data_IF_994842129129
#
_entry.id   IF_994842129129
#
_cell.length_a   1.000
_cell.length_b   1.000
_cell.length_c   1.000
_cell.angle_alpha   90.00
_cell.angle_beta   90.00
_cell.angle_gamma   90.00
#
_symmetry.space_group_name_H-M   'P 1'
#
loop_
_entity.id
_entity.type
_entity.pdbx_description
1 polymer ?
#
# COMPACT_ATOMS: atom_id res chain seq x y z
N UNK A 1 -10.55 -15.83 18.58
CA UNK A 1 -11.46 -15.35 17.68
C UNK A 1 -10.72 -14.61 16.36
N UNK A 2 -10.67 -15.07 15.33
CA UNK A 2 -9.43 -14.70 14.34
C UNK A 2 -10.50 -14.06 13.85
N UNK A 3 -10.45 -12.42 13.84
CA UNK A 3 -11.16 -11.01 13.12
C UNK A 3 -10.48 -11.81 11.70
N UNK A 4 -10.99 -12.24 10.86
CA UNK A 4 -10.78 -11.83 9.60
C UNK A 4 -11.45 -10.28 9.24
N UNK A 5 -9.53 -9.52 9.54
CA UNK A 5 -10.20 -8.48 8.69
C UNK A 5 -11.16 -8.30 7.17
N UNK A 6 -11.93 -8.14 6.89
CA UNK A 6 -12.86 -8.09 5.69
C UNK A 6 -11.44 -7.98 4.57
N UNK A 7 -10.73 -8.29 3.69
CA UNK A 7 -9.97 -8.29 2.24
C UNK A 7 -10.64 -7.68 1.64
N UNK A 8 -11.00 -6.22 2.01
CA UNK A 8 -11.65 -5.10 0.99
C UNK A 8 -10.39 -4.82 -0.18
N UNK A 9 -10.56 -4.73 -1.47
CA UNK A 9 -10.27 -4.00 -2.33
C UNK A 9 -9.91 -2.53 -1.94
N UNK A 10 -8.20 -2.87 -2.35
CA UNK A 10 -7.64 -1.14 -1.89
C UNK A 10 -6.77 -0.53 -3.12
N UNK A 11 -7.46 0.70 -3.72
CA UNK A 11 -6.76 1.50 -4.51
C UNK A 11 -5.46 2.16 -4.21
N UNK A 12 -4.49 1.79 -5.14
CA UNK A 12 -3.07 2.43 -5.19
C UNK A 12 -2.97 4.08 -5.11
N UNK A 13 -2.37 4.47 -3.70
CA UNK A 13 -2.09 5.63 -3.48
C UNK A 13 -2.02 6.52 -4.32
N UNK A 14 -0.99 6.08 -5.43
CA UNK A 14 -0.13 6.61 -6.50
C UNK A 14 -0.98 6.71 -8.21
N UNK A 15 -1.79 5.60 -8.35
CA UNK A 15 -1.95 5.27 -9.35
C UNK A 15 -3.57 5.11 -9.83
N UNK A 16 -3.76 4.61 -8.33
CA UNK A 16 -4.97 4.76 -7.92
C UNK A 16 -5.77 3.19 -8.71
N UNK A 17 -4.54 2.44 -9.34
CA UNK A 17 -4.83 0.67 -10.00
C UNK A 17 -5.20 0.55 -8.16
N UNK A 18 -6.53 -0.73 -8.47
CA UNK A 18 -7.21 -1.14 -7.58
C UNK A 18 -6.59 -2.90 -7.19
N UNK A 19 -5.81 -3.33 -5.85
CA UNK A 19 -5.28 -3.92 -5.35
C UNK A 19 -6.30 -4.84 -4.82
N UNK A 20 -6.43 -6.63 -5.47
CA UNK A 20 -7.28 -7.08 -4.92
C UNK A 20 -6.31 -8.24 -3.69
N UNK A 21 -7.28 -8.36 -2.77
CA UNK A 21 -6.76 -9.38 -1.77
C UNK A 21 -5.94 -10.46 -1.78
N UNK A 22 -5.17 -11.06 -1.80
CA UNK A 22 -3.95 -11.61 -2.54
C UNK A 22 -3.01 -11.25 -3.34
N UNK A 23 -3.13 -10.13 -3.41
CA UNK A 23 -2.03 -9.39 -4.36
C UNK A 23 -0.99 -9.12 -3.78
N UNK A 24 0.40 -8.92 -4.66
CA UNK A 24 1.58 -8.38 -3.80
C UNK A 24 1.77 -6.87 -3.72
N UNK A 25 1.66 -6.50 -2.78
CA UNK A 25 1.62 -4.89 -2.59
C UNK A 25 3.03 -4.25 -2.05
N UNK A 26 3.22 -2.87 -2.10
CA UNK A 26 4.21 -2.49 -1.17
C UNK A 26 3.33 -2.05 -0.10
N UNK A 27 3.41 -1.76 1.37
CA UNK A 27 3.45 -1.19 2.17
C UNK A 27 3.78 0.17 2.72
N UNK A 28 3.57 1.31 2.92
CA UNK A 28 4.35 2.65 3.56
C UNK A 28 3.72 2.57 4.31
N UNK A 29 4.34 2.46 5.64
CA UNK A 29 4.32 3.24 7.08
C UNK A 29 5.27 4.45 6.88
N UNK A 30 4.60 5.78 6.78
CA UNK A 30 5.31 7.15 6.62
C UNK A 30 4.46 7.83 8.27
N UNK A 31 5.13 8.11 9.06
CA UNK A 31 4.59 8.86 10.09
C UNK A 31 4.86 10.37 9.25
N UNK A 32 3.86 10.78 9.06
CA UNK A 32 3.81 12.13 8.94
C UNK A 32 3.55 13.14 10.45
N UNK A 33 3.93 14.49 10.63
CA UNK A 33 3.65 15.03 11.29
C UNK A 33 2.53 15.20 12.81
N UNK A 34 1.39 13.59 12.00
CA UNK A 34 0.39 13.83 13.30
C UNK A 34 0.39 12.19 13.30
N UNK A 35 1.46 11.37 12.90
CA UNK A 35 1.79 10.04 13.14
C UNK A 35 1.15 9.00 11.99
N UNK A 36 0.68 9.47 11.24
CA UNK A 36 -0.92 8.41 10.63
C UNK A 36 -0.83 8.33 9.06
N UNK A 37 0.33 8.06 8.09
CA UNK A 37 0.42 7.69 7.26
C UNK A 37 0.91 6.60 6.67
N UNK A 38 -0.59 5.69 6.84
CA UNK A 38 -0.14 4.16 5.89
C UNK A 38 -1.00 4.56 4.63
N UNK A 39 0.10 3.96 3.78
CA UNK A 39 0.07 3.99 1.94
C UNK A 39 0.01 2.88 1.65
N UNK A 40 -0.59 2.30 0.62
CA UNK A 40 -0.75 1.11 -0.26
C UNK A 40 -0.36 1.55 -1.65
N UNK A 41 1.26 1.15 -2.20
CA UNK A 41 1.31 0.97 -3.82
C UNK A 41 0.85 -0.52 -4.35
N UNK A 42 0.69 -0.01 -5.27
CA UNK A 42 0.71 -1.30 -6.31
C UNK A 42 2.19 -1.80 -6.40
N UNK A 43 2.61 -2.93 -7.24
CA UNK A 43 4.03 -3.45 -7.67
C UNK A 43 4.87 -3.01 -8.15
N UNK A 44 4.11 -2.60 -8.74
CA UNK A 44 4.82 -1.11 -9.78
C UNK A 44 5.40 0.11 -9.16
N UNK A 45 4.44 0.76 -8.49
CA UNK A 45 4.95 1.64 -7.85
C UNK A 45 5.55 1.56 -6.62
N UNK A 46 5.44 1.00 -6.38
CA UNK A 46 6.92 0.44 -4.78
C UNK A 46 7.56 -0.05 -5.98
N UNK A 47 8.15 -0.78 -6.88
CA UNK A 47 9.35 -1.06 -7.15
C UNK A 47 9.79 0.31 -7.79
N UNK A 48 9.20 1.34 -8.70
CA UNK A 48 9.87 2.64 -8.91
C UNK A 48 10.09 3.70 -7.84
N UNK A 49 9.31 2.92 -6.41
CA UNK A 49 9.60 3.91 -5.68
C UNK A 49 11.30 3.29 -4.94
N UNK A 50 11.07 2.31 -4.76
CA UNK A 50 12.73 1.59 -4.57
C UNK A 50 13.61 2.11 -5.28
N UNK A 51 13.33 2.11 -6.70
CA UNK A 51 14.74 2.38 -7.71
C UNK A 51 15.06 3.55 -7.27
N UNK A 52 14.57 4.51 -7.26
CA UNK A 52 14.17 6.23 -6.70
C UNK A 52 14.79 6.06 -5.85
N UNK A 53 15.11 5.41 -4.44
CA UNK A 53 15.76 5.89 -3.06
C UNK A 53 17.25 5.30 -2.99
N UNK A 54 17.29 4.34 -4.41
CA UNK A 54 18.44 3.70 -4.32
C UNK A 54 19.61 4.13 -5.33
#
# INVERSE_FOLDING_TARGET
>A
MTGSNPAQPHDCHRCGETIEPGDVYGALDLLDADGDLQVMLCRTCSAALRDFLD
#
